data_IF_608531297182
#
_entry.id   IF_608531297182
#
_cell.length_a   1.000
_cell.length_b   1.000
_cell.length_c   1.000
_cell.angle_alpha   90.00
_cell.angle_beta   90.00
_cell.angle_gamma   90.00
#
_symmetry.space_group_name_H-M   'P 1'
#
loop_
_entity.id
_entity.type
_entity.pdbx_description
1 polymer ?
#
# COMPACT_ATOMS: atom_id res chain seq x y z
N UNK A 1 21.36 7.51 -13.29
CA UNK A 1 23.18 7.47 -13.34
C UNK A 1 24.07 7.27 -11.36
N UNK A 2 24.18 6.02 -10.68
CA UNK A 2 24.14 6.03 -9.47
C UNK A 2 25.84 6.33 -9.08
N UNK A 3 26.13 7.44 -8.67
CA UNK A 3 27.88 7.70 -8.02
C UNK A 3 27.35 7.35 -7.08
N UNK A 4 28.80 6.40 -6.46
CA UNK A 4 29.06 5.73 -5.53
C UNK A 4 30.19 6.24 -5.58
N UNK A 5 29.94 7.05 -3.96
CA UNK A 5 31.09 8.16 -3.15
C UNK A 5 30.86 7.36 -1.69
N UNK A 6 32.34 7.31 -1.53
CA UNK A 6 32.77 5.82 -0.16
C UNK A 6 32.14 7.08 1.29
N UNK A 7 31.47 6.53 1.98
CA UNK A 7 30.48 7.15 3.29
C UNK A 7 31.33 8.44 3.61
N UNK A 8 32.52 8.52 3.68
CA UNK A 8 33.80 9.03 4.19
C UNK A 8 33.63 10.36 3.56
N UNK A 9 33.44 10.43 2.08
CA UNK A 9 33.69 11.72 1.31
C UNK A 9 32.31 12.67 1.46
N UNK A 10 31.16 11.66 1.57
CA UNK A 10 30.28 11.91 1.42
C UNK A 10 29.54 12.55 2.69
N UNK A 11 30.01 12.31 3.58
CA UNK A 11 29.93 13.68 5.08
C UNK A 11 31.14 14.51 5.01
N UNK A 12 32.45 14.53 4.55
CA UNK A 12 32.69 16.09 4.70
C UNK A 12 32.28 16.84 3.05
N UNK A 13 31.37 16.06 1.88
CA UNK A 13 30.88 17.03 1.20
C UNK A 13 29.26 17.46 1.61
N UNK A 14 29.03 16.69 2.79
CA UNK A 14 27.84 17.50 3.58
C UNK A 14 28.05 18.44 4.62
N UNK A 15 29.15 18.58 5.17
CA UNK A 15 29.84 19.31 6.07
C UNK A 15 29.98 20.63 5.21
N UNK A 16 30.29 20.77 3.76
CA UNK A 16 31.00 21.80 3.19
C UNK A 16 29.62 22.59 2.64
N UNK A 17 28.63 21.41 2.08
CA UNK A 17 27.17 22.19 1.41
C UNK A 17 26.26 22.58 2.49
N UNK A 18 26.36 23.13 3.38
CA UNK A 18 25.65 23.79 4.38
C UNK A 18 25.18 24.68 4.15
N UNK A 19 23.63 24.85 3.93
CA UNK A 19 23.01 24.68 4.96
C UNK A 19 21.58 23.02 4.57
N UNK A 20 21.87 22.77 3.43
CA UNK A 20 21.19 22.04 2.61
C UNK A 20 21.96 20.53 2.60
N UNK A 21 20.94 19.31 2.91
CA UNK A 21 21.76 17.79 2.25
C UNK A 21 22.17 18.01 0.94
N UNK A 22 22.92 17.37 0.30
CA UNK A 22 23.45 17.21 -0.69
C UNK A 22 21.99 16.44 -1.64
N UNK A 23 21.07 15.50 -1.28
CA UNK A 23 20.49 15.03 -2.25
C UNK A 23 19.12 16.61 -2.54
N UNK A 24 19.09 17.43 -1.95
CA UNK A 24 18.21 18.75 -2.37
C UNK A 24 19.00 19.32 -3.26
N UNK A 25 20.11 19.45 -3.67
CA UNK A 25 21.44 20.10 -4.49
C UNK A 25 21.27 19.28 -5.70
N UNK A 26 21.09 17.74 -5.73
CA UNK A 26 21.02 16.99 -6.94
C UNK A 26 19.55 16.98 -7.62
N UNK A 27 18.57 17.22 -6.77
CA UNK A 27 17.18 17.36 -7.17
C UNK A 27 16.76 18.92 -7.76
N UNK A 28 17.76 19.45 -7.50
CA UNK A 28 17.75 20.66 -8.85
C UNK A 28 18.47 20.87 -10.25
N UNK A 29 19.25 19.64 -10.63
CA UNK A 29 19.71 19.00 -11.43
C UNK A 29 18.54 18.09 -12.23
N UNK A 30 18.33 16.81 -11.11
CA UNK A 30 17.22 15.99 -12.19
C UNK A 30 16.67 15.26 -10.35
N UNK A 31 15.35 15.27 -10.69
CA UNK A 31 14.70 15.15 -9.43
C UNK A 31 14.58 13.68 -8.99
N UNK A 32 15.49 12.61 -9.87
CA UNK A 32 15.54 11.44 -9.98
C UNK A 32 16.70 10.40 -9.08
N UNK A 33 17.70 12.03 -9.33
CA UNK A 33 19.42 11.55 -8.56
C UNK A 33 18.98 12.36 -7.17
N UNK A 34 19.32 11.02 -6.49
CA UNK A 34 19.69 10.70 -4.91
C UNK A 34 20.78 9.98 -4.34
N UNK A 35 21.29 10.64 -3.62
CA UNK A 35 22.61 9.32 -2.75
C UNK A 35 21.89 9.30 -1.66
N UNK A 36 21.05 9.63 -0.24
CA UNK A 36 20.58 8.71 0.20
C UNK A 36 18.73 8.26 0.70
N UNK A 37 18.57 9.57 -0.06
CA UNK A 37 16.65 9.31 -0.11
C UNK A 37 16.48 8.62 -1.28
N UNK A 38 15.15 7.68 -0.63
CA UNK A 38 14.73 6.95 -1.31
C UNK A 38 13.72 8.03 -2.16
N UNK A 39 13.60 8.13 -3.80
CA UNK A 39 12.87 8.18 -4.25
C UNK A 39 11.99 7.41 -5.17
N UNK A 40 10.71 7.58 -5.86
CA UNK A 40 10.48 6.55 -6.79
C UNK A 40 9.53 7.18 -7.92
N UNK A 41 9.87 6.90 -9.33
CA UNK A 41 9.53 7.11 -10.35
C UNK A 41 8.02 6.58 -11.17
N UNK A 42 6.85 7.66 -10.92
CA UNK A 42 5.67 6.72 -11.20
C UNK A 42 5.73 5.78 -12.80
N UNK A 43 5.21 5.39 -12.64
CA UNK A 43 5.98 4.31 -14.19
C UNK A 43 4.42 3.81 -15.19
N UNK A 44 3.37 3.90 -13.89
CA UNK A 44 1.77 3.89 -14.44
C UNK A 44 1.11 4.74 -13.74
N UNK A 45 -0.21 4.83 -14.16
CA UNK A 45 -1.30 5.34 -13.03
C UNK A 45 -2.77 4.65 -14.02
N UNK A 46 -3.57 4.56 -12.66
CA UNK A 46 -4.84 3.81 -13.36
C UNK A 46 -6.07 4.42 -12.04
N UNK A 47 -6.97 4.79 -12.59
CA UNK A 47 -7.91 4.70 -11.70
C UNK A 47 -9.39 4.10 -11.47
N UNK A 48 -9.15 3.37 -10.10
CA UNK A 48 -10.18 1.93 -10.45
C UNK A 48 -11.60 2.34 -10.40
N UNK A 49 -11.79 3.31 -9.09
CA UNK A 49 -12.49 3.97 -8.99
C UNK A 49 -12.91 5.21 -9.13
N UNK A 50 -13.85 6.47 -8.75
CA UNK A 50 -13.96 7.88 -9.23
C UNK A 50 -12.94 8.90 -7.79
N UNK A 51 -12.82 7.79 -6.85
CA UNK A 51 -11.96 8.01 -5.31
C UNK A 51 -10.78 7.63 -5.51
N UNK A 52 -10.68 6.77 -6.19
CA UNK A 52 -9.19 5.95 -6.01
C UNK A 52 -7.92 6.04 -7.36
N UNK A 53 -7.37 6.32 -6.87
CA UNK A 53 -6.15 6.31 -7.96
C UNK A 53 -5.20 5.00 -7.54
N UNK A 54 -4.65 4.41 -8.60
CA UNK A 54 -3.18 3.42 -8.11
C UNK A 54 -2.27 3.28 -9.23
N UNK A 55 -0.73 3.20 -8.12
CA UNK A 55 -0.10 3.95 -8.10
C UNK A 55 1.30 2.97 -8.93
N UNK A 56 1.55 2.49 -9.99
CA UNK A 56 2.79 1.79 -10.51
C UNK A 56 4.45 2.69 -9.70
N UNK A 57 4.93 1.97 -9.06
CA UNK A 57 6.69 3.57 -8.71
C UNK A 57 7.76 2.25 -9.34
N UNK A 58 8.88 2.97 -9.46
CA UNK A 58 9.85 2.74 -9.21
C UNK A 58 11.10 3.24 -9.19
N UNK A 59 11.06 2.77 -7.59
CA UNK A 59 12.35 3.07 -6.75
C UNK A 59 13.50 3.26 -7.06
N UNK A 60 14.23 4.28 -6.24
CA UNK A 60 15.80 4.07 -6.77
C UNK A 60 16.39 3.08 -5.95
N UNK A 61 17.84 3.06 -6.30
CA UNK A 61 18.56 1.58 -5.53
C UNK A 61 18.42 1.93 -3.73
N UNK A 62 18.36 2.84 -3.86
CA UNK A 62 18.31 2.61 -1.96
C UNK A 62 17.07 1.97 -1.32
N UNK A 63 16.32 1.80 -2.45
CA UNK A 63 15.27 1.22 -1.54
C UNK A 63 15.41 -0.37 -1.32
N UNK A 64 15.04 -0.75 -0.01
CA UNK A 64 15.66 -2.13 0.44
C UNK A 64 14.40 -3.06 0.31
N UNK A 65 12.98 -3.02 -0.08
CA UNK A 65 12.15 -3.62 -0.63
C UNK A 65 11.07 -3.55 0.80
N UNK A 66 9.66 -4.11 1.21
CA UNK A 66 9.06 -4.04 1.98
C UNK A 66 8.91 -5.69 2.80
N UNK A 67 8.42 -5.90 3.71
CA UNK A 67 7.54 -6.58 4.15
C UNK A 67 5.92 -6.51 4.00
N UNK A 68 5.24 -7.73 3.65
CA UNK A 68 4.02 -7.37 3.61
C UNK A 68 2.78 -6.95 4.70
N UNK A 69 2.39 -6.13 4.66
CA UNK A 69 1.26 -5.22 5.56
C UNK A 69 2.40 -4.49 6.25
N UNK A 70 3.12 -3.88 5.45
CA UNK A 70 4.35 -2.52 6.18
C UNK A 70 3.79 -1.30 5.83
N UNK A 71 4.44 -0.44 5.87
CA UNK A 71 3.40 0.88 5.23
C UNK A 71 4.88 1.61 4.79
N UNK A 72 5.18 2.98 4.03
CA UNK A 72 6.07 3.63 3.67
C UNK A 72 5.07 5.56 3.48
N UNK A 73 6.21 6.10 4.02
CA UNK A 73 5.68 7.86 4.03
C UNK A 73 6.13 8.35 2.55
N UNK A 74 4.93 8.34 1.70
CA UNK A 74 4.95 8.85 0.39
C UNK A 74 4.92 10.17 0.33
N UNK A 75 6.04 11.21 -0.27
CA UNK A 75 5.98 12.61 0.51
C UNK A 75 6.18 13.39 -1.31
N UNK A 76 5.39 14.43 -1.80
CA UNK A 76 4.91 14.87 -2.81
C UNK A 76 4.79 16.58 -2.24
N UNK A 77 5.46 17.50 -3.22
CA UNK A 77 5.56 18.89 -3.05
C UNK A 77 3.88 19.09 -3.88
N UNK A 78 3.21 20.08 -2.92
CA UNK A 78 2.23 20.84 -3.55
C UNK A 78 2.91 22.11 -3.05
N UNK A 79 2.36 23.44 -4.12
CA UNK A 79 2.44 24.81 -4.18
C UNK A 79 3.58 25.46 -3.58
N UNK A 80 5.14 24.54 -3.66
CA UNK A 80 6.58 24.56 -3.23
C UNK A 80 6.54 24.15 -1.76
N UNK A 81 4.82 23.18 -1.00
CA UNK A 81 5.69 22.78 0.30
C UNK A 81 5.30 21.10 0.15
N UNK A 82 6.55 20.64 0.83
CA UNK A 82 6.87 18.74 1.02
C UNK A 82 5.79 18.17 2.14
N UNK A 83 4.48 17.61 1.13
CA UNK A 83 3.74 17.08 2.44
C UNK A 83 3.75 15.54 2.56
N UNK A 84 3.78 14.46 3.21
CA UNK A 84 3.81 12.90 3.28
C UNK A 84 2.94 12.69 4.19
N UNK A 85 2.12 11.23 3.71
CA UNK A 85 1.43 10.65 3.75
C UNK A 85 1.92 8.87 3.80
N UNK A 86 1.93 8.37 4.72
CA UNK A 86 1.58 6.94 4.82
C UNK A 86 0.61 6.15 4.07
N UNK A 87 1.16 5.34 3.48
CA UNK A 87 0.88 4.36 2.11
C UNK A 87 1.76 2.81 2.30
N UNK A 88 0.16 1.46 2.85
CA UNK A 88 0.69 0.50 2.29
C UNK A 88 0.69 0.42 0.69
N UNK A 89 2.04 -0.79 0.39
CA UNK A 89 2.28 -1.20 -0.87
C UNK A 89 1.09 -2.05 -0.65
N UNK A 90 0.48 -2.37 -2.12
CA UNK A 90 -0.39 -3.40 -2.39
C UNK A 90 0.50 -4.70 -2.80
N UNK A 91 1.34 -4.48 -3.35
CA UNK A 91 2.14 -6.12 -4.16
C UNK A 91 2.42 -6.24 -2.95
N UNK A 92 3.12 -7.85 -3.90
CA UNK A 92 3.61 -9.17 -2.96
C UNK A 92 5.34 -8.24 -2.60
N UNK A 93 5.14 -8.74 -1.47
CA UNK A 93 7.20 -8.82 -0.83
C UNK A 93 7.80 -9.84 -1.13
N UNK A 94 6.97 -11.06 -1.56
CA UNK A 94 7.76 -12.21 -2.30
C UNK A 94 8.48 -11.96 -3.46
N UNK A 95 9.73 -12.30 -3.61
CA UNK A 95 10.47 -12.30 -5.07
C UNK A 95 11.08 -11.18 -4.75
N UNK A 96 12.20 -11.34 -6.56
CA UNK A 96 13.31 -10.18 -6.28
C UNK A 96 12.52 -8.80 -7.55
N UNK A 97 13.10 -7.19 -6.41
CA UNK A 97 12.60 -6.12 -7.40
C UNK A 97 10.96 -6.27 -8.36
N UNK A 98 10.14 -5.52 -7.21
CA UNK A 98 8.70 -5.12 -7.90
C UNK A 98 8.79 -3.65 -8.14
N UNK A 99 7.55 -3.44 -8.89
CA UNK A 99 7.49 -2.17 -8.78
C UNK A 99 6.38 -1.76 -7.74
N UNK A 100 6.74 -0.13 -6.48
CA UNK A 100 5.80 -0.31 -5.40
C UNK A 100 4.59 0.05 -5.89
N UNK A 101 3.73 -1.10 -5.40
CA UNK A 101 2.36 -0.65 -5.70
C UNK A 101 1.50 0.18 -4.66
N UNK A 102 1.20 1.21 -5.11
CA UNK A 102 0.64 2.00 -4.25
C UNK A 102 -1.22 2.39 -4.46
N UNK A 103 -2.26 2.20 -3.80
CA UNK A 103 -3.62 2.69 -3.83
C UNK A 103 -4.19 3.34 -2.99
N UNK A 104 -4.38 4.74 -3.61
CA UNK A 104 -4.71 5.57 -2.64
C UNK A 104 -5.78 5.93 -3.21
N UNK A 105 -6.59 5.99 -1.73
CA UNK A 105 -8.43 6.44 -2.22
C UNK A 105 -8.42 7.92 -1.39
N UNK A 106 -8.87 9.06 -2.33
CA UNK A 106 -8.96 10.72 -1.65
C UNK A 106 -10.26 10.35 -1.00
N UNK A 107 -9.88 10.58 0.43
CA UNK A 107 -11.34 11.45 1.39
C UNK A 107 -11.42 12.80 1.18
N UNK A 108 -12.85 13.22 1.31
CA UNK A 108 -13.12 14.74 0.78
C UNK A 108 -12.54 15.64 2.05
N UNK A 109 -11.61 15.90 2.91
CA UNK A 109 -10.91 16.35 3.67
C UNK A 109 -9.55 15.81 3.25
N UNK A 110 -9.04 14.84 2.59
CA UNK A 110 -7.82 14.46 2.34
C UNK A 110 -6.84 15.34 1.16
N UNK A 111 -6.11 16.24 1.53
CA UNK A 111 -5.37 17.45 0.81
C UNK A 111 -4.40 16.36 -0.13
N UNK A 112 -3.90 15.44 0.31
CA UNK A 112 -2.69 15.22 -0.52
C UNK A 112 -3.02 13.81 -1.27
N UNK A 113 -4.25 13.20 -0.77
CA UNK A 113 -4.99 12.00 -1.41
C UNK A 113 -6.04 12.21 -2.79
N UNK A 114 -6.08 13.56 -2.99
CA UNK A 114 -6.98 14.51 -3.70
C UNK A 114 -6.64 14.94 -4.58
N UNK A 115 -5.33 15.59 -4.27
CA UNK A 115 -4.03 16.03 -5.53
C UNK A 115 -3.22 14.74 -6.01
N UNK A 116 -3.09 13.33 -5.36
CA UNK A 116 -2.70 12.57 -6.16
C UNK A 116 -3.86 11.99 -7.04
N UNK A 117 -5.05 11.38 -6.42
CA UNK A 117 -6.06 11.22 -7.35
C UNK A 117 -5.92 12.00 -8.76
N UNK A 118 -6.10 13.58 -8.68
CA UNK A 118 -5.94 14.12 -9.83
C UNK A 118 -5.02 14.50 -10.50
N UNK A 119 -3.67 14.57 -9.78
CA UNK A 119 -2.74 14.80 -10.43
C UNK A 119 -1.56 14.00 -11.21
N UNK A 120 -1.85 12.86 -9.99
CA UNK A 120 -0.98 11.51 -10.32
C UNK A 120 -0.82 11.77 -11.72
N UNK A 121 0.76 12.01 -12.26
CA UNK A 121 0.80 11.16 -13.90
C UNK A 121 2.73 10.49 -14.20
N UNK A 122 2.82 9.51 -15.15
CA UNK A 122 3.48 9.05 -15.51
C UNK A 122 5.04 9.93 -16.01
N UNK A 123 6.21 9.55 -15.46
CA UNK A 123 7.07 10.46 -14.68
C UNK A 123 7.23 11.37 -13.88
N UNK A 124 6.26 11.21 -12.85
CA UNK A 124 6.02 11.99 -11.59
C UNK A 124 7.47 11.58 -10.62
N UNK A 125 7.88 12.09 -10.11
CA UNK A 125 8.72 11.50 -8.74
C UNK A 125 8.25 12.29 -7.47
N UNK A 126 8.61 11.57 -6.88
CA UNK A 126 8.03 11.62 -5.52
C UNK A 126 9.10 10.57 -4.46
N UNK A 127 8.98 11.74 -3.32
CA UNK A 127 10.39 11.03 -2.23
C UNK A 127 8.92 9.76 -1.27
N UNK A 128 10.11 8.58 -1.12
CA UNK A 128 10.05 7.59 -0.46
C UNK A 128 10.65 7.04 0.64
N UNK A 129 10.11 6.74 1.62
CA UNK A 129 11.24 6.48 2.93
C UNK A 129 11.08 5.09 2.58
N UNK A 130 12.28 4.41 3.27
CA UNK A 130 11.67 2.48 3.86
C UNK A 130 10.65 2.51 4.49
N UNK A 131 10.22 1.06 4.05
CA UNK A 131 8.91 0.49 4.49
C UNK A 131 9.28 0.32 6.37
N UNK A 132 8.19 0.65 6.80
CA UNK A 132 8.07 0.63 8.37
C UNK A 132 7.04 -0.21 8.75
N UNK A 133 6.81 -0.43 10.10
CA UNK A 133 5.60 -1.09 10.72
C UNK A 133 5.94 -2.55 11.05
N UNK A 134 4.90 -2.90 12.43
CA UNK A 134 5.30 -4.54 12.93
C UNK A 134 3.60 -5.45 12.29
N UNK A 135 3.06 -4.45 11.57
CA UNK A 135 1.89 -5.27 11.51
C UNK A 135 1.82 -6.13 9.80
N UNK A 136 2.89 -7.80 10.07
CA UNK A 136 3.48 -8.34 9.01
C UNK A 136 2.80 -9.51 9.23
N UNK A 137 3.33 -10.35 8.58
CA UNK A 137 2.78 -12.12 8.79
C UNK A 137 3.88 -12.84 9.26
N UNK A 138 3.36 -13.62 10.67
CA UNK A 138 4.43 -14.26 11.43
C UNK A 138 5.11 -15.43 10.41
N UNK A 139 6.26 -15.57 10.96
CA UNK A 139 6.97 -17.03 10.69
C UNK A 139 6.45 -17.73 10.40
N UNK A 140 5.13 -18.32 11.58
CA UNK A 140 4.80 -19.76 11.45
C UNK A 140 3.03 -18.84 11.66
N UNK A 141 2.52 -19.67 10.36
CA UNK A 141 0.83 -19.69 9.85
C UNK A 141 0.30 -20.85 9.41
N UNK A 142 -0.63 -21.04 10.13
CA UNK A 142 -1.87 -22.04 9.43
C UNK A 142 -2.79 -21.48 9.06
N UNK A 143 -3.57 -20.75 9.52
CA UNK A 143 -4.32 -20.43 8.44
C UNK A 143 -4.85 -18.36 9.14
N UNK A 144 -4.80 -17.78 7.67
CA UNK A 144 -5.55 -16.54 7.50
C UNK A 144 -6.99 -16.14 7.58
N UNK A 145 -7.22 -15.40 8.53
CA UNK A 145 -8.42 -14.54 8.03
C UNK A 145 -7.88 -12.81 8.02
N UNK A 146 -7.96 -12.08 7.01
CA UNK A 146 -7.78 -11.25 6.36
C UNK A 146 -9.16 -10.18 6.72
N UNK A 147 -9.46 -9.19 7.49
CA UNK A 147 -10.53 -8.28 7.18
C UNK A 147 -10.06 -6.83 6.97
N UNK A 148 -10.84 -6.43 6.32
CA UNK A 148 -10.35 -4.95 5.50
C UNK A 148 -11.61 -3.79 5.55
N UNK A 149 -11.34 -3.11 5.75
CA UNK A 149 -12.42 -1.67 5.61
C UNK A 149 -11.82 -0.58 4.61
N UNK A 150 -12.54 -0.25 3.52
CA UNK A 150 -11.84 0.96 2.41
C UNK A 150 -10.49 0.40 1.80
N UNK A 151 -10.00 1.78 2.66
CA UNK A 151 -8.29 1.81 2.04
C UNK A 151 -7.48 0.59 2.97
N UNK A 152 -8.17 0.38 3.89
CA UNK A 152 -7.29 -0.82 4.68
C UNK A 152 -6.87 -2.22 4.26
N UNK A 153 -7.69 -2.19 2.88
CA UNK A 153 -7.18 -3.25 2.04
C UNK A 153 -5.89 -3.58 1.46
N UNK A 154 -5.33 -2.44 1.51
CA UNK A 154 -3.67 -2.39 0.79
C UNK A 154 -2.83 -3.38 1.81
N UNK A 155 -2.76 -3.34 2.68
CA UNK A 155 -1.55 -4.08 3.64
C UNK A 155 -2.39 -5.44 3.48
N UNK A 156 -3.28 -5.79 3.87
CA UNK A 156 -4.14 -7.40 3.69
C UNK A 156 -3.64 -7.90 2.56
N UNK A 157 -4.00 -7.02 1.07
CA UNK A 157 -3.89 -7.74 0.07
C UNK A 157 -2.35 -8.32 -0.15
N UNK A 158 -1.59 -7.23 -0.18
CA UNK A 158 -0.20 -7.67 -0.19
C UNK A 158 0.29 -8.47 0.92
N UNK A 159 -0.17 -8.89 2.07
CA UNK A 159 -0.37 -10.41 2.97
C UNK A 159 -0.70 -11.44 1.61
N UNK A 160 -1.92 -11.51 1.51
CA UNK A 160 -2.65 -12.41 0.73
C UNK A 160 -1.65 -12.89 -0.61
N UNK A 161 -1.55 -11.63 -1.80
CA UNK A 161 -0.40 -11.99 -2.32
C UNK A 161 1.18 -12.60 -2.23
N UNK A 162 1.17 -11.93 -0.91
CA UNK A 162 2.18 -13.01 -0.65
C UNK A 162 2.61 -14.26 -0.10
N UNK A 163 1.55 -14.64 0.49
CA UNK A 163 1.19 -16.19 1.00
C UNK A 163 0.86 -16.58 -0.28
N UNK A 164 0.01 -16.61 -1.54
CA UNK A 164 -0.07 -16.99 -2.59
C UNK A 164 1.09 -17.18 -3.57
N UNK A 165 1.88 -16.09 -3.30
CA UNK A 165 3.46 -16.26 -3.91
C UNK A 165 4.18 -16.92 -3.11
N UNK A 166 4.56 -17.58 -1.93
CA UNK A 166 4.95 -18.69 -1.32
C UNK A 166 4.33 -19.70 -1.12
N UNK A 167 3.67 -19.70 -2.01
CA UNK A 167 2.72 -21.13 -2.25
C UNK A 167 2.25 -22.07 -0.96
N UNK A 168 1.27 -20.70 -0.09
CA UNK A 168 0.51 -21.09 1.13
C UNK A 168 -0.37 -21.87 0.68
N UNK A 169 -0.50 -23.11 2.06
CA UNK A 169 -1.24 -24.33 1.74
C UNK A 169 -2.93 -24.47 2.78
N UNK A 170 -2.38 -23.36 3.77
CA UNK A 170 -3.71 -23.15 4.51
C UNK A 170 -4.85 -22.39 4.43
N UNK A 171 -5.74 -22.40 5.00
CA UNK A 171 -7.07 -21.80 4.62
C UNK A 171 -6.97 -20.54 4.67
N UNK A 172 -7.19 -19.68 3.75
CA UNK A 172 -7.24 -18.15 3.72
C UNK A 172 -8.93 -17.84 3.32
N UNK A 173 -9.51 -16.68 4.27
CA UNK A 173 -10.67 -15.75 4.20
C UNK A 173 -10.11 -14.75 4.28
N UNK A 174 -10.75 -13.52 3.14
CA UNK A 174 -10.48 -12.52 2.90
C UNK A 174 -12.20 -11.81 2.73
N UNK A 175 -12.54 -10.91 4.36
CA UNK A 175 -13.15 -10.34 4.59
C UNK A 175 -13.07 -8.82 3.70
N UNK A 176 -14.23 -7.99 2.80
CA UNK A 176 -13.89 -6.96 2.50
C UNK A 176 -15.31 -5.99 2.58
N UNK A 177 -14.94 -4.83 3.56
CA UNK A 177 -15.95 -3.96 3.57
C UNK A 177 -15.86 -2.68 2.75
N UNK A 178 -16.72 -2.27 1.98
CA UNK A 178 -16.80 -1.20 1.21
C UNK A 178 -18.27 -0.44 0.93
N UNK A 179 -18.27 0.86 0.82
CA UNK A 179 -19.25 1.62 0.61
C UNK A 179 -20.50 0.95 -0.20
N UNK A 180 -19.66 0.90 -1.57
CA UNK A 180 -20.65 0.14 -2.34
C UNK A 180 -19.95 -0.30 -3.25
N UNK A 181 -20.63 -1.53 -4.13
CA UNK A 181 -19.77 -2.65 -4.90
C UNK A 181 -18.40 -1.75 -6.30
N UNK A 182 -19.17 -0.57 -6.36
CA UNK A 182 -18.38 0.10 -7.30
C UNK A 182 -16.99 1.12 -6.56
N UNK A 183 -17.04 1.22 -5.23
CA UNK A 183 -15.68 1.52 -4.28
C UNK A 183 -14.93 0.40 -4.29
N UNK A 184 -15.10 -0.75 -4.45
CA UNK A 184 -14.20 -1.93 -4.45
C UNK A 184 -13.13 -1.91 -5.30
N UNK A 185 -11.94 -1.45 -4.92
CA UNK A 185 -10.44 -0.91 -5.53
C UNK A 185 -10.02 -1.90 -6.51
N UNK A 186 -10.35 -3.30 -5.99
CA UNK A 186 -9.66 -4.57 -6.36
C UNK A 186 -10.37 -5.50 -6.71
N UNK A 187 -11.99 -5.03 -7.09
CA UNK A 187 -12.88 -6.36 -7.21
C UNK A 187 -13.02 -7.25 -7.94
N UNK A 188 -12.42 -6.99 -8.83
CA UNK A 188 -12.31 -8.10 -10.26
C UNK A 188 -11.01 -9.26 -9.81
N UNK A 189 -9.83 -8.34 -9.15
CA UNK A 189 -8.32 -8.83 -9.10
C UNK A 189 -8.98 -9.75 -7.33
N UNK A 190 -9.33 -9.59 -6.65
CA UNK A 190 -9.94 -10.28 -5.25
C UNK A 190 -10.65 -11.53 -5.84
N UNK A 191 -11.63 -11.57 -7.02
CA UNK A 191 -12.86 -12.31 -6.99
C UNK A 191 -11.47 -13.90 -8.32
N UNK A 192 -10.75 -12.91 -8.88
CA UNK A 192 -9.56 -13.78 -9.66
C UNK A 192 -8.71 -14.39 -8.96
N UNK A 193 -8.08 -13.70 -7.93
CA UNK A 193 -7.16 -15.00 -7.16
C UNK A 193 -7.88 -15.20 -5.77
N UNK A 194 -9.37 -15.34 -5.73
CA UNK A 194 -10.32 -16.12 -4.55
C UNK A 194 -10.26 -17.60 -5.62
N UNK A 195 -10.76 -17.65 -6.80
CA UNK A 195 -11.29 -18.66 -7.59
C UNK A 195 -10.02 -19.17 -7.55
N UNK A 196 -9.04 -18.76 -8.36
CA UNK A 196 -7.59 -19.38 -8.40
C UNK A 196 -7.23 -19.96 -7.85
N UNK A 197 -7.57 -19.89 -6.00
CA UNK A 197 -6.43 -20.29 -4.94
C UNK A 197 -7.50 -20.75 -3.48
N UNK A 198 -8.30 -20.85 -3.99
CA UNK A 198 -9.41 -21.72 -2.82
C UNK A 198 -9.91 -20.36 -2.16
N UNK A 199 -9.57 -19.46 -2.07
CA UNK A 199 -9.99 -18.10 -0.80
C UNK A 199 -11.44 -18.03 -0.61
N UNK A 200 -11.70 -18.09 0.34
CA UNK A 200 -12.96 -17.75 0.65
C UNK A 200 -13.31 -16.13 0.99
N UNK A 201 -13.94 -15.53 -0.04
CA UNK A 201 -13.68 -14.35 -0.40
C UNK A 201 -15.61 -13.49 -0.14
N UNK A 202 -15.19 -12.80 0.79
CA UNK A 202 -16.57 -12.08 1.08
C UNK A 202 -16.69 -10.62 0.90
N UNK A 203 -17.40 -10.20 0.41
CA UNK A 203 -17.89 -8.66 0.41
C UNK A 203 -18.60 -8.21 0.31
N UNK A 204 -18.77 -7.36 1.43
CA UNK A 204 -20.04 -6.66 2.29
C UNK A 204 -19.47 -5.13 2.12
N UNK A 205 -21.47 -4.65 1.82
CA UNK A 205 -21.54 -3.33 1.59
C UNK A 205 -22.34 -2.55 2.81
N UNK A 206 -21.56 -1.45 2.97
CA UNK A 206 -21.81 -0.56 3.86
C UNK A 206 -22.90 0.40 3.99
N UNK A 207 -23.52 0.98 2.80
CA UNK A 207 -23.96 1.70 2.31
C UNK A 207 -25.62 0.28 1.50
N UNK A 208 -26.31 0.45 2.18
CA UNK A 208 -27.60 -0.07 1.60
C UNK A 208 -27.60 0.23 -0.35
N UNK A 209 -28.38 -0.36 -0.36
CA UNK A 209 -28.80 -0.61 -1.76
C UNK A 209 -30.94 -0.34 -1.84
N UNK A 210 -31.57 0.55 -1.92
CA UNK A 210 -33.09 0.73 -1.54
C UNK A 210 -33.48 0.61 -0.56
N UNK A 211 -34.10 -0.61 -0.14
CA UNK A 211 -34.62 -1.09 0.77
C UNK A 211 -33.45 -2.18 2.18
N UNK A 212 -32.67 -2.43 1.35
CA UNK A 212 -31.61 -3.55 1.88
C UNK A 212 -30.88 -2.52 2.68
N UNK A 213 -30.68 -2.68 3.62
CA UNK A 213 -29.90 -2.18 4.78
C UNK A 213 -28.22 -2.56 4.63
N UNK A 214 -27.20 -1.31 4.56
CA UNK A 214 -25.83 -1.65 4.91
C UNK A 214 -25.34 -2.38 5.81
N UNK A 215 -24.45 -3.68 5.43
CA UNK A 215 -23.78 -4.15 6.51
C UNK A 215 -22.16 -3.79 7.23
N UNK A 216 -22.36 -3.58 8.19
CA UNK A 216 -21.12 -3.13 9.11
C UNK A 216 -20.85 -4.69 9.52
N UNK A 217 -19.29 -4.78 10.33
CA UNK A 217 -18.71 -5.76 10.96
C UNK A 217 -19.78 -6.34 11.97
N UNK A 218 -19.76 -7.53 11.73
CA UNK A 218 -20.61 -8.29 13.19
C UNK A 218 -20.00 -10.13 13.07
N UNK A 219 -19.90 -10.20 14.78
CA UNK A 219 -19.27 -11.41 14.79
C UNK A 219 -19.98 -12.79 14.00
N UNK A 220 -21.10 -12.92 13.21
CA UNK A 220 -21.82 -13.76 12.85
C UNK A 220 -20.79 -13.72 11.29
N UNK A 221 -20.14 -12.30 10.81
CA UNK A 221 -19.99 -12.40 9.64
C UNK A 221 -18.65 -13.28 9.88
N UNK A 222 -18.20 -13.96 10.83
CA UNK A 222 -16.61 -14.90 10.70
C UNK A 222 -17.43 -16.37 10.92
N UNK A 223 -18.64 -16.60 11.24
CA UNK A 223 -19.31 -18.11 11.15
C UNK A 223 -18.95 -18.66 9.91
N UNK A 224 -19.03 -20.17 9.98
CA UNK A 224 -18.05 -20.85 8.88
C UNK A 224 -16.98 -20.85 8.40
N UNK A 225 -16.50 -20.37 8.75
CA UNK A 225 -15.07 -19.80 8.78
C UNK A 225 -13.95 -21.08 9.06
N UNK A 226 -13.44 -21.68 8.23
CA UNK A 226 -12.48 -22.83 8.42
C UNK A 226 -11.70 -22.46 8.81
N UNK A 227 -11.20 -23.50 10.10
CA UNK A 227 -9.80 -22.96 11.01
C UNK A 227 -9.67 -21.67 11.58
N UNK A 228 -10.81 -21.18 11.65
CA UNK A 228 -10.84 -19.82 12.22
C UNK A 228 -10.23 -19.76 14.10
N UNK A 229 -10.53 -21.25 14.60
CA UNK A 229 -9.63 -21.22 16.20
C UNK A 229 -8.24 -20.74 16.12
N UNK A 230 -8.16 -21.43 15.12
CA UNK A 230 -7.10 -21.46 14.93
C UNK A 230 -5.92 -20.58 13.65
N UNK A 231 -6.22 -19.65 13.37
CA UNK A 231 -6.43 -18.53 12.49
C UNK A 231 -5.83 -17.43 12.88
N UNK A 232 -4.70 -16.53 12.54
CA UNK A 232 -3.94 -15.53 13.01
C UNK A 232 -5.26 -14.78 11.77
N UNK A 233 -5.71 -13.67 12.76
CA UNK A 233 -6.86 -12.50 12.23
C UNK A 233 -5.62 -11.05 11.48
N UNK A 234 -6.14 -10.66 10.60
CA UNK A 234 -5.14 -9.22 10.23
C UNK A 234 -6.67 -8.24 9.69
N UNK A 235 -6.63 -7.49 10.69
CA UNK A 235 -7.82 -6.27 10.36
C UNK A 235 -6.95 -4.59 10.35
N UNK A 236 -7.32 -4.49 9.39
CA UNK A 236 -7.04 -2.91 8.75
C UNK A 236 -8.02 -2.55 7.98
N UNK A 237 -8.62 -1.14 8.72
CA UNK A 237 -9.96 -0.40 8.21
C UNK A 237 -9.86 0.91 8.96
N UNK A 238 -11.01 1.76 8.67
CA UNK A 238 -11.66 2.69 9.34
C UNK A 238 -11.34 2.59 11.31
N UNK A 239 -11.28 3.63 12.16
CA UNK A 239 -11.37 3.10 13.93
C UNK A 239 -13.13 2.00 13.88
N UNK A 240 -14.26 2.92 13.61
CA UNK A 240 -15.08 1.92 14.21
C UNK A 240 -15.02 -0.04 13.24
N UNK A 241 -14.21 -0.21 12.68
CA UNK A 241 -13.92 -1.54 12.07
C UNK A 241 -12.76 -2.49 13.14
N UNK A 242 -11.99 -1.62 13.50
CA UNK A 242 -10.68 -1.83 14.49
C UNK A 242 -11.34 -2.23 15.96
N UNK A 243 -11.95 -0.88 15.82
CA UNK A 243 -12.82 -1.10 17.98
C UNK A 243 -13.69 -2.59 17.59
#
# INVERSE_FOLDING_TARGET
MSIRLPRLVGSIVEAALTPHPVDSYLELVDPSLTWREVRATIVSVSRPTERTVRLSLRPTRQWKGHEAGQYLQLSVVIDGVRHSRCYSPANSSAGAWSPIELTITAHDDGFVSTYLRDNAREGMVLGVSQAQGEFTLPAELTSAVFISGGSGVTPVLSMMRTLIAKKFTGPITFLHYARTPADVAYRAELAALAAANGIDLRLYYTRGDGDTPGEHFTAAHLDGINGLADADLFVCGPPALMD
#
